data_IF_683127235502
#
_entry.id   IF_683127235502
#
_cell.length_a   1.000
_cell.length_b   1.000
_cell.length_c   1.000
_cell.angle_alpha   90.00
_cell.angle_beta   90.00
_cell.angle_gamma   90.00
#
_symmetry.space_group_name_H-M   'P 1'
#
loop_
_entity.id
_entity.type
_entity.pdbx_description
1 polymer ?
#
# COMPACT_ATOMS: atom_id res chain seq x y z
N UNK A 1 16.22 5.89 6.04
CA UNK A 1 15.66 4.93 7.49
C UNK A 1 14.21 5.12 6.80
N UNK A 2 13.57 6.51 6.37
CA UNK A 2 12.09 6.42 6.33
C UNK A 2 11.15 5.57 5.39
N UNK A 3 11.91 5.03 4.33
CA UNK A 3 11.86 4.09 3.70
C UNK A 3 11.55 2.34 3.71
N UNK A 4 12.46 2.09 4.69
CA UNK A 4 12.11 1.19 5.51
C UNK A 4 11.48 0.75 6.32
N UNK A 5 10.70 1.93 7.44
CA UNK A 5 9.50 2.20 8.32
C UNK A 5 8.27 1.90 7.39
N UNK A 6 7.96 2.60 6.26
CA UNK A 6 6.72 2.38 4.90
C UNK A 6 7.17 1.16 5.02
N UNK A 7 8.18 0.29 4.69
CA UNK A 7 8.12 -1.15 4.07
C UNK A 7 7.41 -2.01 5.13
N UNK A 8 7.72 -2.24 6.43
CA UNK A 8 7.24 -2.62 7.64
C UNK A 8 5.84 -2.45 7.76
N UNK A 9 5.55 -0.88 7.93
CA UNK A 9 4.02 -0.44 7.70
C UNK A 9 3.26 -1.25 6.41
N UNK A 10 3.95 -1.03 5.13
CA UNK A 10 2.79 -1.78 4.17
C UNK A 10 2.86 -2.97 4.31
N UNK A 11 3.57 -4.00 4.66
CA UNK A 11 3.31 -5.69 5.66
C UNK A 11 2.30 -5.56 6.63
N UNK A 12 2.69 -4.60 7.51
CA UNK A 12 1.70 -4.72 8.79
C UNK A 12 0.53 -4.64 8.84
N UNK A 13 0.14 -2.91 8.01
CA UNK A 13 -0.99 -2.75 8.02
C UNK A 13 -1.06 -1.63 6.66
N UNK A 14 -1.51 -2.22 5.49
CA UNK A 14 -1.23 -2.25 3.92
C UNK A 14 -2.14 -1.16 3.80
N UNK A 15 -3.48 -1.63 3.91
CA UNK A 15 -4.45 -0.56 3.87
C UNK A 15 -4.27 1.34 4.80
N UNK A 16 -3.04 1.27 6.09
CA UNK A 16 -2.54 2.29 6.22
C UNK A 16 -2.14 3.36 5.49
N UNK A 17 -1.09 2.55 4.45
CA UNK A 17 0.03 3.44 3.80
C UNK A 17 -0.86 3.78 2.53
N UNK A 18 -1.84 3.03 2.08
CA UNK A 18 -2.83 3.17 0.77
C UNK A 18 -3.76 4.67 1.23
N UNK A 19 -4.36 5.04 2.53
CA UNK A 19 -4.87 6.03 2.54
C UNK A 19 -4.00 6.95 2.85
N UNK A 20 -2.62 6.93 3.22
CA UNK A 20 -1.69 8.27 3.63
C UNK A 20 -1.12 8.40 2.05
N UNK A 21 -1.26 7.56 0.83
CA UNK A 21 -0.85 7.78 -0.45
C UNK A 21 -1.82 8.55 -1.48
N UNK A 22 -3.74 8.67 -0.82
CA UNK A 22 -4.22 9.37 -1.60
C UNK A 22 -5.24 8.18 -2.04
N UNK A 23 -5.19 6.83 -1.41
CA UNK A 23 -5.23 5.76 -2.26
C UNK A 23 -6.61 5.20 -1.63
N UNK A 24 -7.97 5.86 -1.10
CA UNK A 24 -8.90 5.22 -0.34
C UNK A 24 -9.39 4.10 -0.90
N UNK A 25 -9.53 3.99 -2.26
CA UNK A 25 -10.06 2.85 -2.77
C UNK A 25 -9.49 1.46 -2.54
N UNK A 26 -8.15 1.90 -2.63
CA UNK A 26 -7.27 0.77 -2.04
C UNK A 26 -7.23 0.40 -0.69
N UNK A 27 -7.29 1.20 -0.08
CA UNK A 27 -7.36 1.03 1.69
C UNK A 27 -8.84 0.14 1.93
N UNK A 28 -9.64 0.47 1.23
CA UNK A 28 -10.87 -0.31 1.36
C UNK A 28 -10.55 -1.59 0.63
N UNK A 29 -10.19 -1.90 -0.45
CA UNK A 29 -9.81 -3.34 -0.76
C UNK A 29 -8.50 -4.11 0.00
N UNK A 30 -7.42 -3.53 0.81
CA UNK A 30 -6.65 -3.95 1.31
C UNK A 30 -7.39 -4.34 2.94
N UNK A 31 -8.16 -3.89 3.61
CA UNK A 31 -8.99 -3.81 4.57
C UNK A 31 -10.09 -5.22 3.97
N UNK A 32 -10.80 -5.80 3.04
CA UNK A 32 -11.98 -6.81 2.51
C UNK A 32 -10.95 -8.23 2.30
N UNK A 33 -9.41 -7.47 1.73
CA UNK A 33 -8.19 -8.54 1.76
C UNK A 33 -8.21 -9.23 3.06
N UNK A 34 -7.57 -7.91 3.75
CA UNK A 34 -7.38 -8.70 5.10
C UNK A 34 -8.34 -9.14 6.21
N UNK A 35 -9.50 -9.50 5.81
CA UNK A 35 -10.27 -10.56 6.63
C UNK A 35 -9.84 -11.58 5.86
N UNK A 36 -8.97 -12.30 5.39
CA UNK A 36 -8.47 -13.59 5.16
C UNK A 36 -6.70 -13.22 4.78
N UNK A 37 -6.08 -14.54 5.47
CA UNK A 37 -4.86 -14.31 5.61
C UNK A 37 -4.13 -14.70 3.87
N UNK A 38 -5.38 -15.22 2.94
CA UNK A 38 -4.56 -15.15 1.73
C UNK A 38 -4.65 -14.12 0.93
N UNK A 39 -5.41 -13.08 1.62
CA UNK A 39 -5.68 -11.59 0.63
C UNK A 39 -4.96 -10.87 1.71
N UNK A 40 -3.82 -11.17 2.30
CA UNK A 40 -2.64 -9.88 3.33
C UNK A 40 -1.74 -10.22 2.06
N UNK A 41 -1.38 -11.04 1.47
CA UNK A 41 -0.30 -11.10 -0.21
C UNK A 41 -0.76 -10.20 -1.00
N UNK A 42 -1.79 -10.18 -1.52
CA UNK A 42 -2.06 -9.30 -2.27
C UNK A 42 -2.21 -8.20 -2.18
N UNK A 43 -2.88 -7.87 -0.49
CA UNK A 43 -2.61 -6.48 -0.23
C UNK A 43 -1.50 -5.53 -0.24
N UNK A 44 -0.35 -6.63 0.24
CA UNK A 44 0.82 -6.07 0.53
C UNK A 44 1.44 -5.59 -1.04
N UNK A 45 1.22 -6.55 -1.76
CA UNK A 45 1.67 -6.26 -3.26
C UNK A 45 0.88 -5.26 -3.96
N UNK A 46 -0.41 -4.99 -3.58
CA UNK A 46 -0.64 -3.38 -4.07
C UNK A 46 -0.40 -2.35 -3.75
N UNK A 47 -0.42 -2.79 -2.10
CA UNK A 47 0.42 -0.77 -1.27
C UNK A 47 1.53 -1.27 -1.92
N UNK A 48 2.73 -1.61 -2.06
CA UNK A 48 3.85 -1.46 -2.79
C UNK A 48 3.61 -1.12 -4.23
N UNK A 49 2.68 -1.42 -4.49
CA UNK A 49 2.69 -0.72 -6.30
C UNK A 49 2.46 0.78 -6.30
N UNK A 50 1.54 1.12 -5.35
CA UNK A 50 0.88 2.52 -4.70
C UNK A 50 1.81 3.39 -4.24
N UNK A 51 2.85 2.21 -3.44
CA UNK A 51 3.76 3.21 -2.93
C UNK A 51 5.00 3.78 -4.20
N UNK A 52 5.37 2.94 -5.20
CA UNK A 52 6.06 2.74 -6.36
C UNK A 52 5.49 3.91 -7.11
N UNK A 53 3.93 3.74 -7.56
CA UNK A 53 3.40 5.03 -8.14
C UNK A 53 3.75 6.34 -7.89
N UNK A 54 3.59 6.51 -6.62
CA UNK A 54 3.73 7.53 -5.81
C UNK A 54 4.84 8.06 -5.74
N UNK A 55 5.89 7.46 -5.65
CA UNK A 55 7.45 7.86 -5.93
C UNK A 55 7.81 8.15 -7.27
N UNK A 56 6.81 8.22 -8.11
CA UNK A 56 7.06 7.95 -9.50
C UNK A 56 7.04 9.71 -9.84
N UNK A 57 8.07 10.59 -9.83
CA UNK A 57 7.66 11.93 -10.38
C UNK A 57 6.83 12.41 -11.52
N UNK A 58 5.86 13.41 -11.39
CA UNK A 58 4.95 13.62 -12.05
C UNK A 58 5.88 14.05 -13.85
N UNK A 59 7.06 13.96 -13.74
CA UNK A 59 8.26 14.15 -14.99
C UNK A 59 8.15 13.69 -15.97
N UNK A 60 7.16 12.06 -15.87
CA UNK A 60 7.01 10.98 -17.16
C UNK A 60 5.77 11.03 -17.96
N UNK A 61 5.08 12.34 -17.70
CA UNK A 61 3.73 12.72 -19.33
C UNK A 61 4.53 13.81 -19.58
#
# INVERSE_FOLDING_TARGET
>A
MKRLFFFFLSVAFPWFVLLIKDNPGGAVMALIMQASIIGWIPASLWAMRVLKESEKPASAR
#
